data_IF_133581512318
#
_entry.id   IF_133581512318
#
_cell.length_a   1.000
_cell.length_b   1.000
_cell.length_c   1.000
_cell.angle_alpha   90.00
_cell.angle_beta   90.00
_cell.angle_gamma   90.00
#
_symmetry.space_group_name_H-M   'P 1'
#
loop_
_entity.id
_entity.type
_entity.pdbx_description
1 polymer ?
#
# COMPACT_ATOMS: atom_id res chain seq x y z
N UNK A 1 -6.87 -10.97 -6.14
CA UNK A 1 -6.99 -10.13 -5.21
C UNK A 1 -6.33 -9.20 -4.47
N UNK A 2 -5.28 -9.87 -3.94
CA UNK A 2 -4.44 -9.34 -3.15
C UNK A 2 -3.80 -7.98 -4.09
N UNK A 3 -3.26 -8.78 -5.65
CA UNK A 3 -2.67 -8.00 -6.60
C UNK A 3 -3.14 -6.18 -6.94
N UNK A 4 -4.72 -5.90 -6.98
CA UNK A 4 -5.32 -4.81 -7.55
C UNK A 4 -5.14 -4.30 -6.17
N UNK A 5 -5.46 -4.40 -5.03
CA UNK A 5 -5.26 -3.33 -3.71
C UNK A 5 -3.92 -3.03 -3.84
N UNK A 6 -2.73 -3.60 -3.84
CA UNK A 6 -1.57 -3.39 -3.91
C UNK A 6 -0.75 -1.90 -5.07
N UNK A 7 -1.45 -2.55 -6.49
CA UNK A 7 -1.36 -1.37 -7.53
C UNK A 7 -1.97 0.12 -7.18
N UNK A 8 -3.42 -0.36 -7.05
CA UNK A 8 -3.83 1.21 -6.35
C UNK A 8 -3.51 1.93 -5.60
N UNK A 9 -3.27 1.69 -4.42
CA UNK A 9 -1.77 1.81 -3.48
C UNK A 9 -0.86 2.69 -3.79
N UNK A 10 0.32 1.66 -4.94
CA UNK A 10 1.22 2.28 -5.10
C UNK A 10 0.84 3.74 -6.51
N UNK A 11 0.09 3.28 -7.41
CA UNK A 11 -0.58 4.83 -7.74
C UNK A 11 -0.91 6.50 -6.71
N UNK A 12 -1.79 5.92 -5.69
CA UNK A 12 -2.31 6.35 -4.58
C UNK A 12 -1.12 7.50 -4.53
N UNK A 13 -0.21 6.84 -3.85
CA UNK A 13 1.34 7.26 -3.18
C UNK A 13 1.68 8.58 -4.11
N UNK A 14 2.10 7.57 -5.91
CA UNK A 14 2.91 8.01 -6.30
C UNK A 14 2.29 9.52 -7.24
N UNK A 15 1.01 9.42 -7.06
CA UNK A 15 -0.10 10.54 -7.86
C UNK A 15 0.54 12.05 -7.66
N UNK A 16 1.03 12.69 -6.37
CA UNK A 16 2.02 13.83 -6.08
C UNK A 16 2.56 13.83 -6.90
N UNK A 17 3.78 13.18 -7.45
CA UNK A 17 4.93 13.01 -8.24
C UNK A 17 5.17 12.79 -9.30
N UNK A 18 4.29 12.21 -10.04
CA UNK A 18 3.77 11.75 -11.30
C UNK A 18 2.65 12.28 -12.11
N UNK A 19 2.05 12.87 -11.76
CA UNK A 19 0.52 12.87 -12.55
C UNK A 19 1.11 15.42 -12.50
N UNK A 20 0.87 15.56 -13.70
CA UNK A 20 0.82 16.91 -14.03
C UNK A 20 0.29 18.09 -13.45
N UNK A 21 -0.90 17.44 -12.56
CA UNK A 21 -2.16 18.23 -12.13
C UNK A 21 -1.97 19.24 -11.21
N UNK A 22 -3.46 20.15 -11.27
CA UNK A 22 -3.47 20.58 -10.09
C UNK A 22 -3.02 20.26 -9.07
N UNK A 23 -2.99 21.02 -7.72
CA UNK A 23 -2.84 20.10 -6.73
C UNK A 23 -4.34 19.67 -6.16
N UNK A 24 -4.90 20.24 -5.86
CA UNK A 24 -6.62 19.90 -5.70
C UNK A 24 -7.12 18.71 -6.39
N UNK A 25 -6.43 18.46 -7.68
CA UNK A 25 -7.35 17.23 -8.55
C UNK A 25 -6.25 16.22 -8.05
N UNK A 26 -4.60 16.11 -7.54
CA UNK A 26 -4.18 15.07 -7.30
C UNK A 26 -4.62 14.80 -6.12
N UNK A 27 -4.90 15.77 -5.61
CA UNK A 27 -5.61 15.57 -3.79
C UNK A 27 -6.88 14.67 -3.71
N UNK A 28 -7.79 14.43 -5.09
CA UNK A 28 -8.64 13.79 -4.90
C UNK A 28 -9.00 12.93 -5.38
N UNK A 29 -7.93 12.51 -6.68
CA UNK A 29 -7.28 11.54 -6.96
C UNK A 29 -6.49 10.18 -6.29
N UNK A 30 -5.97 10.38 -5.17
CA UNK A 30 -5.22 10.12 -4.34
C UNK A 30 -6.25 9.65 -3.24
N UNK A 31 -7.31 10.70 -2.58
CA UNK A 31 -8.31 9.97 -1.81
C UNK A 31 -9.14 8.84 -2.00
N UNK A 32 -9.49 9.03 -4.00
CA UNK A 32 -10.47 8.39 -4.55
C UNK A 32 -9.69 7.05 -4.71
N UNK A 33 -8.28 6.70 -4.98
CA UNK A 33 -7.30 5.36 -5.32
C UNK A 33 -7.51 4.96 -4.07
N UNK A 34 -7.14 5.46 -2.65
CA UNK A 34 -7.22 5.16 -1.34
C UNK A 34 -8.45 4.43 -1.03
N UNK A 35 -9.94 5.14 -1.09
CA UNK A 35 -10.89 4.51 -0.84
C UNK A 35 -11.37 3.47 -1.89
N UNK A 36 -10.88 3.26 -2.90
CA UNK A 36 -11.49 1.99 -4.03
C UNK A 36 -10.35 1.16 -3.42
N UNK A 37 -8.95 1.15 -2.75
CA UNK A 37 -8.34 0.53 -2.19
C UNK A 37 -8.32 -0.59 -0.96
N UNK A 38 -9.04 0.48 -0.11
CA UNK A 38 -9.25 0.20 1.16
C UNK A 38 -10.81 -0.85 1.30
N UNK A 39 -11.63 -0.17 -0.01
CA UNK A 39 -12.81 -1.03 -0.38
C UNK A 39 -12.55 -2.67 -0.44
N UNK A 40 -11.72 -2.54 -1.80
CA UNK A 40 -11.10 -3.84 -2.05
C UNK A 40 -10.42 -4.85 -1.27
N UNK A 41 -9.93 -3.99 -0.19
CA UNK A 41 -9.22 -5.00 1.11
C UNK A 41 -10.20 -5.39 2.05
N UNK A 42 -10.71 -4.67 1.89
CA UNK A 42 -12.03 -5.37 3.22
C UNK A 42 -12.92 -6.12 2.53
N UNK A 43 -13.41 -6.46 1.34
CA UNK A 43 -13.98 -7.23 0.48
C UNK A 43 -13.24 -8.34 0.61
N UNK A 44 -11.57 -8.36 0.32
CA UNK A 44 -10.68 -9.59 0.43
C UNK A 44 -10.96 -9.92 1.92
N UNK A 45 -11.03 -9.08 2.81
CA UNK A 45 -11.44 -9.77 4.08
C UNK A 45 -12.01 -10.35 4.68
N UNK A 46 -13.01 -9.80 3.57
CA UNK A 46 -14.46 -10.41 4.28
C UNK A 46 -14.59 -12.27 3.49
N UNK A 47 -13.85 -11.58 2.16
CA UNK A 47 -13.83 -13.06 1.18
C UNK A 47 -13.32 -14.31 2.14
N UNK A 48 -12.57 -14.03 3.03
CA UNK A 48 -11.55 -14.67 3.51
C UNK A 48 -12.09 -14.91 4.61
N UNK A 49 -12.87 -14.62 5.59
CA UNK A 49 -13.65 -14.61 6.52
C UNK A 49 -15.03 -15.61 5.92
N UNK A 50 -15.18 -15.60 5.13
CA UNK A 50 -16.43 -16.60 4.13
C UNK A 50 -16.09 -17.65 3.85
N UNK A 51 -15.06 -17.57 3.31
CA UNK A 51 -14.02 -19.17 3.14
C UNK A 51 -14.21 -19.81 4.18
N UNK A 52 -13.26 -19.44 4.91
CA UNK A 52 -13.35 -19.90 6.52
C UNK A 52 -14.19 -20.96 7.02
N UNK A 53 -15.43 -19.80 7.68
CA UNK A 53 -16.53 -19.90 7.84
C UNK A 53 -17.63 -21.69 7.44
N UNK A 54 -17.42 -21.07 5.84
CA UNK A 54 -18.16 -21.99 5.12
C UNK A 54 -17.07 -23.51 5.06
N UNK A 55 -16.07 -23.11 5.16
CA UNK A 55 -14.82 -24.48 4.68
C UNK A 55 -14.39 -25.07 6.54
N UNK A 56 -15.28 -24.65 7.50
CA UNK A 56 -14.90 -25.00 8.90
C UNK A 56 -13.60 -24.90 9.62
N UNK A 57 -12.52 -23.56 8.88
CA UNK A 57 -11.52 -23.79 9.22
C UNK A 57 -11.73 -22.39 10.14
N UNK A 58 -10.22 -22.33 11.53
CA UNK A 58 -10.62 -21.35 12.09
C UNK A 58 -10.02 -20.15 11.76
N UNK A 59 -10.51 -18.96 11.77
CA UNK A 59 -9.90 -17.91 11.62
C UNK A 59 -9.21 -17.12 12.86
N UNK A 60 -8.32 -16.07 12.12
CA UNK A 60 -7.09 -15.32 12.80
C UNK A 60 -6.38 -15.98 14.01
N UNK A 61 -5.75 -17.38 13.22
CA UNK A 61 -4.86 -17.86 14.21
C UNK A 61 -3.52 -17.92 13.67
N UNK A 62 -2.99 -17.21 12.08
CA UNK A 62 -1.97 -17.06 11.76
C UNK A 62 -1.45 -15.77 11.74
N UNK A 63 0.31 -15.70 11.70
CA UNK A 63 0.50 -13.95 11.11
C UNK A 63 -0.01 -13.28 10.51
N UNK A 64 0.11 -13.84 9.00
CA UNK A 64 -0.78 -13.59 7.73
C UNK A 64 -2.27 -12.73 8.35
N UNK A 65 -2.70 -13.26 9.24
CA UNK A 65 -4.29 -12.90 9.07
C UNK A 65 -4.36 -11.65 10.32
N UNK A 66 -3.18 -11.64 11.15
CA UNK A 66 -3.11 -10.58 12.27
C UNK A 66 -2.17 -9.69 11.88
N UNK A 67 -1.36 -9.59 10.76
CA UNK A 67 -0.88 -8.24 9.95
C UNK A 67 -1.64 -7.75 8.90
N UNK A 68 -2.44 -8.61 8.16
CA UNK A 68 -3.71 -8.50 7.66
C UNK A 68 -4.50 -7.64 7.93
N UNK A 69 -5.08 -7.95 9.18
CA UNK A 69 -6.20 -7.29 10.21
C UNK A 69 -5.78 -5.98 10.67
N UNK A 70 -4.71 -5.72 11.51
CA UNK A 70 -3.94 -4.62 11.73
C UNK A 70 -3.47 -3.81 10.26
N UNK A 71 -3.10 -4.57 9.89
CA UNK A 71 -2.93 -3.42 8.08
C UNK A 71 -4.09 -2.69 7.38
N UNK A 72 -5.57 -3.93 7.73
CA UNK A 72 -6.38 -2.56 6.72
C UNK A 72 -7.69 -1.56 8.36
N UNK A 73 -7.04 -2.14 9.42
CA UNK A 73 -7.43 -0.83 10.61
C UNK A 73 -6.95 -0.06 10.46
N UNK A 74 -5.36 0.14 10.54
CA UNK A 74 -4.51 1.35 10.24
C UNK A 74 -5.06 1.95 9.10
N UNK A 75 -4.96 1.40 8.05
CA UNK A 75 -5.47 2.02 6.34
C UNK A 75 -6.65 3.00 6.64
N UNK A 76 -7.98 2.02 7.73
CA UNK A 76 -8.96 2.79 7.59
C UNK A 76 -8.65 4.02 8.61
N UNK A 77 -8.09 4.04 9.27
CA UNK A 77 -7.61 5.20 10.22
C UNK A 77 -7.08 6.32 9.72
N UNK A 78 -5.84 5.78 8.53
CA UNK A 78 -4.96 6.77 8.31
C UNK A 78 -6.15 7.64 7.00
N UNK A 79 -6.80 6.77 6.12
CA UNK A 79 -7.84 7.31 5.31
C UNK A 79 -8.75 8.12 5.56
N UNK A 80 -9.47 8.09 7.69
CA UNK A 80 -10.20 9.21 7.63
C UNK A 80 -9.66 9.67 8.41
N UNK A 81 -8.40 9.97 8.91
CA UNK A 81 -7.64 10.71 9.27
C UNK A 81 -7.25 11.94 8.36
N UNK A 82 -6.72 11.57 7.38
CA UNK A 82 -6.27 11.83 5.86
C UNK A 82 -7.59 12.82 5.31
N UNK A 83 -8.67 11.99 5.16
CA UNK A 83 -9.80 12.60 4.99
C UNK A 83 -10.45 14.04 5.55
N UNK A 84 -10.14 14.10 7.07
CA UNK A 84 -10.96 14.87 8.22
C UNK A 84 -10.02 16.11 7.86
N UNK A 85 -8.78 16.16 8.11
CA UNK A 85 -7.43 16.72 8.17
C UNK A 85 -7.70 17.62 6.98
N UNK A 86 -7.38 16.83 5.68
CA UNK A 86 -6.82 17.26 4.28
C UNK A 86 -7.78 17.41 3.04
N UNK A 87 -9.49 17.29 3.57
CA UNK A 87 -10.24 17.71 2.42
C UNK A 87 -11.29 17.77 2.78
N UNK A 88 -12.23 17.86 3.86
CA UNK A 88 -13.35 17.76 4.25
C UNK A 88 -13.54 17.13 6.07
N UNK A 89 -14.11 17.94 7.11
CA UNK A 89 -14.07 19.65 6.95
C UNK A 89 -12.92 20.67 6.59
N UNK A 90 -11.74 19.96 6.78
CA UNK A 90 -10.21 20.43 6.80
C UNK A 90 -10.30 21.03 7.78
N UNK A 91 -8.77 20.88 8.57
CA UNK A 91 -8.17 21.16 9.61
C UNK A 91 -7.75 22.39 9.28
N UNK A 92 -7.55 23.31 10.36
CA UNK A 92 -6.54 24.58 10.21
C UNK A 92 -5.28 24.46 9.44
N UNK A 93 -4.85 25.43 8.89
CA UNK A 93 -3.05 25.24 8.39
C UNK A 93 -2.34 24.66 9.58
N UNK A 94 -2.60 25.26 10.88
CA UNK A 94 -1.41 24.79 11.72
C UNK A 94 -1.11 23.22 12.12
N UNK A 95 -2.37 23.08 12.10
CA UNK A 95 -3.00 21.38 12.39
C UNK A 95 -2.35 20.36 11.17
N UNK A 96 -2.51 20.93 9.97
CA UNK A 96 -2.36 20.67 8.60
C UNK A 96 -0.64 20.68 8.97
N UNK A 97 -0.01 21.62 8.28
CA UNK A 97 1.54 21.58 8.90
C UNK A 97 1.88 20.43 9.57
N UNK A 98 1.95 20.40 11.41
CA UNK A 98 1.88 19.35 12.36
C UNK A 98 1.30 17.67 12.01
N UNK A 99 0.59 17.64 11.34
CA UNK A 99 0.41 16.14 10.91
C UNK A 99 0.27 15.48 9.90
N UNK A 100 0.63 16.57 8.47
CA UNK A 100 1.17 16.09 7.80
C UNK A 100 2.35 15.04 7.33
N UNK A 101 3.35 15.37 7.99
CA UNK A 101 5.08 14.79 8.22
C UNK A 101 4.31 13.44 8.69
N UNK A 102 3.38 13.20 9.81
CA UNK A 102 3.10 11.93 10.49
C UNK A 102 2.21 11.29 9.65
N UNK A 103 1.15 11.79 8.51
CA UNK A 103 0.52 11.15 7.83
C UNK A 103 1.20 10.58 6.78
N UNK A 104 2.04 10.95 6.54
CA UNK A 104 3.53 10.70 5.22
C UNK A 104 3.90 8.93 5.96
N UNK A 105 4.64 9.87 7.11
CA UNK A 105 5.18 8.11 7.89
C UNK A 105 4.78 7.28 8.11
N UNK A 106 3.36 7.23 8.68
CA UNK A 106 1.78 6.09 8.62
C UNK A 106 2.26 5.91 7.79
N UNK A 107 1.56 6.39 6.42
CA UNK A 107 1.06 5.85 5.39
C UNK A 107 2.13 5.07 5.04
N UNK A 108 3.07 5.27 4.68
CA UNK A 108 4.49 4.22 4.57
C UNK A 108 4.33 3.36 5.51
N UNK A 109 4.34 3.17 6.36
CA UNK A 109 4.46 1.93 7.28
C UNK A 109 3.45 1.30 6.73
N UNK A 110 1.91 1.93 6.82
CA UNK A 110 1.14 0.93 6.21
C UNK A 110 1.00 0.32 4.77
N UNK A 111 1.65 0.93 4.31
CA UNK A 111 2.33 0.36 2.93
C UNK A 111 3.19 -0.91 3.34
N UNK A 112 3.99 -0.82 3.94
CA UNK A 112 5.44 -2.20 3.98
C UNK A 112 4.58 -3.06 4.92
N UNK A 113 3.65 -3.14 5.82
CA UNK A 113 2.99 -4.10 6.40
C UNK A 113 2.16 -4.09 5.69
N UNK A 114 1.38 -3.79 4.30
CA UNK A 114 0.39 -4.26 3.34
C UNK A 114 1.35 -5.39 2.00
N UNK A 115 2.53 -4.60 2.18
CA UNK A 115 3.52 -5.72 1.20
C UNK A 115 3.41 -6.89 2.20
N UNK A 116 3.95 -6.87 3.74
CA UNK A 116 4.47 -8.15 4.23
C UNK A 116 3.55 -8.82 4.18
N UNK A 117 2.04 -8.42 4.65
CA UNK A 117 0.91 -9.50 4.77
C UNK A 117 0.58 -9.95 3.35
N UNK A 118 0.54 -9.58 2.44
CA UNK A 118 1.16 -10.26 0.41
C UNK A 118 1.78 -11.14 0.89
N UNK A 119 3.14 -11.19 1.31
CA UNK A 119 4.23 -11.78 0.81
C UNK A 119 3.82 -13.41 1.98
N UNK A 120 3.24 -12.92 3.08
CA UNK A 120 2.70 -13.91 4.21
C UNK A 120 2.19 -14.74 3.88
N UNK A 121 0.66 -14.40 2.74
CA UNK A 121 0.01 -14.88 2.00
C UNK A 121 0.12 -15.22 1.13
N UNK A 122 1.10 -15.21 0.41
CA UNK A 122 1.58 -16.11 -1.03
C UNK A 122 2.15 -17.25 -0.07
N UNK A 123 3.03 -17.15 0.72
CA UNK A 123 3.66 -18.20 1.46
C UNK A 123 2.76 -18.98 2.07
N UNK A 124 1.87 -19.01 3.03
CA UNK A 124 1.05 -19.30 3.71
C UNK A 124 -0.16 -20.41 2.71
N UNK A 125 -0.57 -19.47 1.61
CA UNK A 125 -1.50 -20.42 0.58
C UNK A 125 -0.65 -21.25 0.10
N UNK A 126 0.65 -21.44 -0.66
CA UNK A 126 1.61 -21.80 -1.36
C UNK A 126 1.87 -23.69 0.27
N UNK A 127 1.95 -23.34 0.97
CA UNK A 127 2.23 -23.79 1.82
C UNK A 127 1.25 -24.99 2.36
N UNK A 128 0.33 -24.11 2.40
CA UNK A 128 -0.86 -25.27 2.46
C UNK A 128 -1.09 -26.10 1.19
N UNK A 129 -1.19 -25.98 -0.10
CA UNK A 129 -1.10 -26.38 -1.38
C UNK A 129 0.32 -27.27 -1.52
N UNK A 130 1.12 -27.12 -0.97
CA UNK A 130 1.99 -28.34 -0.76
C UNK A 130 1.96 -29.64 -0.13
N UNK A 131 1.44 -29.23 0.95
CA UNK A 131 1.23 -30.26 1.87
C UNK A 131 0.04 -30.73 1.83
N UNK A 132 -1.42 -30.94 0.62
CA UNK A 132 -2.07 -30.77 0.22
C UNK A 132 -2.02 -31.92 -1.18
N UNK A 133 -0.46 -32.44 -1.54
CA UNK A 133 -0.09 -32.55 -2.52
C UNK A 133 0.29 -32.25 -3.69
N UNK A 134 0.65 -30.21 -4.03
CA UNK A 134 1.07 -29.68 -5.15
C UNK A 134 2.84 -30.02 -4.65
N UNK A 135 2.85 -30.03 -5.96
CA UNK A 135 4.48 -30.18 -6.07
C UNK A 135 5.20 -29.06 -5.85
N UNK A 136 6.30 -29.30 -5.18
CA UNK A 136 7.37 -27.95 -4.83
C UNK A 136 7.99 -27.54 -5.74
N UNK A 137 8.39 -27.92 -7.07
CA UNK A 137 8.75 -27.08 -8.02
C UNK A 137 7.72 -27.43 -9.05
N UNK A 138 6.43 -27.37 -9.11
CA UNK A 138 5.30 -27.58 -10.47
C UNK A 138 5.29 -25.85 -10.57
N UNK A 139 4.66 -26.15 -11.89
CA UNK A 139 4.26 -24.43 -11.96
C UNK A 139 4.12 -23.59 -11.84
N UNK A 140 2.39 -24.03 -11.30
CA UNK A 140 1.65 -23.15 -10.54
C UNK A 140 2.51 -22.69 -8.96
N UNK A 141 3.35 -23.54 -8.45
CA UNK A 141 4.26 -23.10 -7.17
C UNK A 141 5.30 -22.00 -7.53
N UNK A 142 6.01 -22.29 -9.00
CA UNK A 142 7.06 -21.34 -9.63
C UNK A 142 6.06 -20.23 -9.74
N UNK A 143 4.98 -20.25 -10.21
CA UNK A 143 4.13 -18.64 -10.52
C UNK A 143 3.75 -18.14 -9.68
N UNK A 144 3.09 -18.39 -8.67
CA UNK A 144 3.26 -18.13 -7.52
C UNK A 144 4.23 -17.38 -6.51
N UNK A 145 5.55 -18.07 -6.65
CA UNK A 145 6.73 -17.19 -6.11
C UNK A 145 7.39 -16.47 -7.09
N UNK A 146 7.23 -16.51 -8.42
CA UNK A 146 7.29 -15.33 -9.02
C UNK A 146 6.33 -14.23 -9.05
N UNK A 147 5.43 -14.39 -8.90
CA UNK A 147 4.33 -13.31 -8.77
C UNK A 147 4.43 -12.75 -7.23
N UNK A 148 4.97 -13.00 -6.16
CA UNK A 148 5.59 -12.74 -5.19
C UNK A 148 6.39 -12.10 -5.44
N UNK A 149 7.41 -12.66 -5.75
CA UNK A 149 8.70 -11.65 -6.17
C UNK A 149 8.66 -10.35 -6.73
N UNK A 150 7.83 -10.59 -7.76
CA UNK A 150 7.42 -9.27 -8.85
C UNK A 150 6.75 -7.96 -7.72
N UNK A 151 5.86 -8.70 -6.96
CA UNK A 151 5.29 -7.75 -5.93
C UNK A 151 5.91 -7.60 -4.95
N UNK A 152 6.87 -7.74 -5.08
CA UNK A 152 7.69 -7.06 -3.64
C UNK A 152 8.96 -6.21 -4.36
N UNK A 153 9.10 -7.12 -5.60
CA UNK A 153 9.98 -5.97 -6.26
C UNK A 153 9.10 -4.17 -6.55
N UNK A 154 8.19 -4.68 -6.72
CA UNK A 154 7.55 -3.55 -7.65
C UNK A 154 7.09 -2.51 -5.86
N UNK A 155 7.05 -3.04 -5.39
CA UNK A 155 6.85 -2.55 -3.62
C UNK A 155 8.05 -2.03 -3.58
N UNK A 156 9.12 -2.54 -3.21
CA UNK A 156 9.91 -1.89 -3.11
C UNK A 156 10.64 -0.45 -3.87
N UNK A 157 10.71 -0.53 -5.14
CA UNK A 157 10.77 0.33 -6.29
C UNK A 157 9.81 1.69 -6.17
N UNK A 158 8.80 1.43 -5.30
CA UNK A 158 7.90 2.49 -4.59
C UNK A 158 7.80 3.10 -3.52
N UNK A 159 8.54 2.36 -2.50
CA UNK A 159 9.67 2.64 -1.75
C UNK A 159 10.67 3.89 -1.66
N UNK A 160 11.33 3.32 -2.23
CA UNK A 160 12.77 4.15 -3.08
C UNK A 160 12.49 5.28 -4.03
N UNK A 161 10.79 4.82 -4.76
CA UNK A 161 11.18 6.09 -5.68
C UNK A 161 10.57 7.26 -4.61
N UNK A 162 9.51 7.24 -3.59
CA UNK A 162 8.36 8.06 -3.01
C UNK A 162 9.59 8.67 -1.67
N UNK A 163 10.59 7.84 -0.99
CA UNK A 163 11.84 8.42 -0.22
C UNK A 163 13.05 9.09 -0.93
N UNK A 164 13.09 8.81 -2.41
CA UNK A 164 14.10 9.62 -3.11
C UNK A 164 14.01 11.17 -2.99
N UNK A 165 15.48 11.78 -2.79
CA UNK A 165 14.98 12.94 -2.97
C UNK A 165 14.74 13.84 -3.88
N UNK A 166 13.87 15.06 -4.25
CA UNK A 166 13.45 15.46 -5.18
C UNK A 166 14.76 16.08 -5.58
N UNK A 167 15.56 16.10 -6.96
CA UNK A 167 16.52 16.37 -7.06
C UNK A 167 17.00 17.79 -6.85
N UNK A 168 17.39 18.11 -5.72
CA UNK A 168 17.91 19.53 -5.41
C UNK A 168 19.19 20.01 -5.89
N UNK A 169 19.63 19.37 -7.37
CA UNK A 169 21.07 19.70 -7.77
C UNK A 169 20.84 20.01 -9.38
N UNK A 170 19.64 20.92 -10.01
CA UNK A 170 19.48 21.23 -10.86
C UNK A 170 19.05 22.79 -10.85
N UNK A 171 19.34 23.52 -9.48
CA UNK A 171 18.86 25.17 -9.36
C UNK A 171 20.09 25.48 -8.78
N UNK A 172 21.06 25.00 -8.03
CA UNK A 172 21.75 25.77 -6.97
C UNK A 172 23.30 25.90 -8.92
N UNK A 173 23.24 25.40 -9.43
CA UNK A 173 24.12 25.07 -10.96
C UNK A 173 23.63 26.53 -11.62
N UNK A 174 22.84 26.59 -11.73
CA UNK A 174 22.30 28.06 -12.94
C UNK A 174 22.23 29.50 -12.23
N UNK A 175 22.61 28.90 -10.64
CA UNK A 175 22.81 30.86 -9.83
C UNK A 175 24.05 31.35 -9.59
N UNK A 176 25.38 29.98 -10.36
CA UNK A 176 26.59 30.57 -10.14
C UNK A 176 27.43 31.19 -11.93
N UNK A 177 26.25 30.67 -12.80
CA UNK A 177 26.79 31.37 -14.24
C UNK A 177 26.11 32.31 -14.18
N UNK A 178 25.52 32.70 -13.95
CA UNK A 178 24.98 34.75 -14.11
C UNK A 178 25.43 35.20 -13.13
N UNK A 179 26.63 35.10 -12.55
CA UNK A 179 27.73 35.68 -11.97
C UNK A 179 28.83 35.64 -12.51
N UNK A 180 29.30 36.22 -13.47
CA UNK A 180 30.91 36.01 -13.88
C UNK A 180 30.34 37.05 -15.17
#
# INVERSE_FOLDING_TARGET
MSDQATCSFSAAIMSYKTLPWSHDTNKTVHLILHAVALFLGSFGVYAAFKFHNESGIANLYSLHSWVGLGTIILYGLQWVSGFLTFFFPGASPTLRRAVLPWHVRAGLVVYVLALLAAELGFLEKLTFLQATGLGKYSSEALLVNFTALVVLLLGASVVLYVTAPAQSEHRLGYSSVRKS
#
